data_IF_502936405770
#
_entry.id   IF_502936405770
#
_cell.length_a   1.000
_cell.length_b   1.000
_cell.length_c   1.000
_cell.angle_alpha   90.00
_cell.angle_beta   90.00
_cell.angle_gamma   90.00
#
_symmetry.space_group_name_H-M   'P 1'
#
loop_
_entity.id
_entity.type
_entity.pdbx_description
1 polymer ?
#
# COMPACT_ATOMS: atom_id res chain seq x y z
N UNK A 1 -51.59 -47.46 -17.85
CA UNK A 1 -52.47 -46.62 -16.96
C UNK A 1 -51.29 -45.47 -17.67
N UNK A 2 -51.78 -44.35 -18.04
CA UNK A 2 -53.14 -43.22 -17.94
C UNK A 2 -52.91 -42.91 -16.29
N UNK A 3 -52.56 -42.15 -15.81
CA UNK A 3 -53.40 -40.56 -16.24
C UNK A 3 -52.02 -39.15 -16.82
N UNK A 4 -52.06 -38.17 -17.06
CA UNK A 4 -51.90 -36.78 -17.42
C UNK A 4 -52.66 -35.47 -17.59
N UNK A 5 -52.05 -34.43 -17.22
CA UNK A 5 -52.73 -33.28 -16.79
C UNK A 5 -52.01 -32.02 -15.98
N UNK A 6 -52.11 -31.15 -15.68
CA UNK A 6 -52.12 -30.17 -17.17
C UNK A 6 -50.69 -28.87 -16.22
N UNK A 7 -49.90 -28.22 -17.06
CA UNK A 7 -50.49 -27.08 -18.00
C UNK A 7 -50.82 -25.93 -17.98
N UNK A 8 -49.74 -25.08 -18.03
CA UNK A 8 -50.43 -23.46 -19.07
C UNK A 8 -48.55 -22.89 -19.31
N UNK A 9 -48.13 -22.39 -20.32
CA UNK A 9 -48.56 -21.91 -21.36
C UNK A 9 -49.11 -20.39 -21.21
N UNK A 10 -48.09 -19.62 -21.59
CA UNK A 10 -48.73 -18.31 -22.83
C UNK A 10 -47.71 -18.52 -23.76
N UNK A 11 -48.03 -17.83 -25.07
CA UNK A 11 -47.66 -18.07 -26.20
C UNK A 11 -47.29 -17.30 -27.55
N UNK A 12 -46.80 -16.82 -27.67
CA UNK A 12 -46.44 -16.41 -29.05
C UNK A 12 -44.53 -16.43 -29.88
N UNK A 13 -44.06 -16.97 -30.47
CA UNK A 13 -44.57 -16.71 -31.74
C UNK A 13 -44.38 -15.22 -32.20
N UNK A 14 -43.65 -15.15 -33.66
CA UNK A 14 -43.56 -16.27 -34.92
C UNK A 14 -41.74 -15.55 -35.73
N UNK A 15 -42.08 -17.19 -36.54
CA UNK A 15 -40.38 -17.96 -37.01
C UNK A 15 -39.73 -16.48 -37.93
N UNK A 16 -38.60 -16.41 -37.89
CA UNK A 16 -37.37 -16.96 -38.92
C UNK A 16 -38.12 -16.38 -40.63
N UNK A 17 -37.34 -15.73 -41.20
CA UNK A 17 -36.89 -15.67 -42.59
C UNK A 17 -35.27 -16.10 -43.20
N UNK A 18 -34.58 -16.29 -44.13
CA UNK A 18 -33.33 -16.05 -44.60
C UNK A 18 -33.44 -16.04 -45.93
N UNK A 19 -32.36 -15.07 -46.67
CA UNK A 19 -32.16 -14.97 -47.78
C UNK A 19 -30.97 -14.08 -47.79
N UNK A 20 -29.81 -14.03 -49.27
CA UNK A 20 -29.35 -13.40 -49.35
C UNK A 20 -28.57 -11.87 -50.12
N UNK A 21 -27.95 -11.31 -49.90
CA UNK A 21 -27.21 -10.60 -51.10
C UNK A 21 -27.82 -9.60 -52.01
N UNK A 22 -27.53 -8.13 -51.59
CA UNK A 22 -26.27 -7.77 -53.07
C UNK A 22 -26.38 -5.92 -52.82
N UNK A 23 -24.65 -5.89 -53.72
CA UNK A 23 -24.39 -4.33 -53.39
C UNK A 23 -25.23 -3.56 -54.82
N UNK A 24 -25.47 -2.67 -54.95
CA UNK A 24 -23.80 -1.29 -55.11
C UNK A 24 -24.54 0.62 -54.88
N UNK A 25 -23.42 1.25 -54.77
CA UNK A 25 -23.28 2.55 -55.17
C UNK A 25 -24.47 3.51 -55.43
N UNK A 26 -24.66 4.64 -55.42
CA UNK A 26 -23.74 5.70 -55.67
C UNK A 26 -23.74 6.99 -55.30
N UNK A 27 -22.89 7.83 -55.47
CA UNK A 27 -22.97 9.35 -54.80
C UNK A 27 -22.37 9.81 -56.57
N UNK A 28 -22.80 11.35 -56.82
CA UNK A 28 -22.29 12.53 -56.52
C UNK A 28 -23.47 13.89 -56.57
N UNK A 29 -23.11 14.84 -56.44
CA UNK A 29 -21.84 16.10 -57.16
C UNK A 29 -22.89 17.71 -56.51
N UNK A 30 -22.26 18.77 -56.25
CA UNK A 30 -22.33 20.22 -56.77
C UNK A 30 -23.65 21.05 -56.67
N UNK A 31 -23.55 21.97 -56.64
CA UNK A 31 -23.06 23.19 -57.04
C UNK A 31 -22.91 24.58 -55.81
N UNK A 32 -22.03 25.69 -55.97
CA UNK A 32 -22.01 26.85 -55.31
C UNK A 32 -22.75 28.00 -55.10
N UNK A 33 -22.45 28.99 -54.13
CA UNK A 33 -22.70 30.53 -54.30
C UNK A 33 -23.98 31.05 -53.39
N UNK A 34 -23.89 31.84 -53.32
CA UNK A 34 -22.38 33.48 -52.59
C UNK A 34 -23.35 34.17 -51.71
N UNK A 35 -22.40 35.08 -51.40
CA UNK A 35 -22.56 36.29 -50.21
C UNK A 35 -23.93 36.93 -50.44
N UNK A 36 -24.29 37.32 -48.93
CA UNK A 36 -23.88 38.63 -48.77
C UNK A 36 -23.84 39.43 -47.68
N UNK A 37 -22.72 39.49 -46.30
CA UNK A 37 -22.87 41.08 -45.68
C UNK A 37 -23.97 41.65 -44.86
N UNK A 38 -23.12 42.56 -43.97
CA UNK A 38 -23.76 43.89 -43.14
C UNK A 38 -24.57 44.34 -42.49
N UNK A 39 -23.97 43.86 -40.41
CA UNK A 39 -24.14 44.33 -39.58
C UNK A 39 -23.56 45.94 -40.15
N UNK A 40 -24.11 47.12 -39.30
CA UNK A 40 -23.78 47.46 -37.58
C UNK A 40 -24.60 48.50 -36.85
N UNK A 41 -24.32 48.17 -35.55
CA UNK A 41 -24.35 48.92 -34.60
C UNK A 41 -25.67 49.85 -33.84
N UNK A 42 -25.04 49.89 -32.88
CA UNK A 42 -25.88 50.89 -31.80
C UNK A 42 -27.48 51.44 -31.71
N UNK A 43 -27.83 52.04 -30.95
CA UNK A 43 -27.71 52.78 -29.21
C UNK A 43 -28.35 52.31 -28.49
N UNK A 44 -28.47 52.50 -26.94
CA UNK A 44 -28.93 53.07 -25.25
C UNK A 44 -30.47 53.25 -25.22
N UNK A 45 -31.07 52.85 -24.48
CA UNK A 45 -31.02 53.58 -23.09
C UNK A 45 -31.86 53.00 -21.87
N UNK A 46 -31.61 53.50 -20.90
CA UNK A 46 -32.03 52.81 -19.58
C UNK A 46 -33.43 52.67 -19.07
N UNK A 47 -34.19 51.64 -18.49
CA UNK A 47 -34.84 51.93 -17.43
C UNK A 47 -34.80 50.54 -16.16
N UNK A 48 -35.15 51.28 -14.87
CA UNK A 48 -34.96 50.18 -14.00
C UNK A 48 -36.10 49.53 -12.83
N UNK A 49 -35.96 48.55 -12.20
CA UNK A 49 -36.67 47.70 -11.34
C UNK A 49 -38.11 48.07 -10.92
N UNK A 50 -38.83 46.61 -10.94
CA UNK A 50 -39.87 46.29 -9.91
C UNK A 50 -39.36 44.94 -8.88
N UNK A 51 -39.39 45.40 -7.91
CA UNK A 51 -39.61 44.04 -6.94
C UNK A 51 -40.40 42.70 -7.24
N UNK A 52 -40.28 41.51 -6.76
CA UNK A 52 -41.43 40.75 -6.32
C UNK A 52 -41.01 39.29 -5.28
N UNK A 53 -40.52 39.48 -4.41
CA UNK A 53 -41.16 38.07 -3.51
C UNK A 53 -39.91 36.70 -3.80
N UNK A 54 -39.26 36.84 -2.96
CA UNK A 54 -38.06 35.73 -2.73
C UNK A 54 -38.54 35.07 -1.42
N UNK A 55 -39.50 33.99 -1.34
CA UNK A 55 -39.84 32.93 -0.52
C UNK A 55 -38.86 31.82 0.30
N UNK A 56 -38.67 31.50 1.58
CA UNK A 56 -37.99 31.08 2.05
C UNK A 56 -37.96 29.96 1.27
N UNK A 57 -36.21 29.10 1.39
CA UNK A 57 -35.51 27.82 1.75
C UNK A 57 -34.91 27.40 2.99
N UNK A 58 -35.69 26.46 3.55
CA UNK A 58 -35.33 26.24 5.15
C UNK A 58 -34.24 25.55 4.66
N UNK A 59 -32.93 26.36 5.50
CA UNK A 59 -31.96 25.81 6.22
C UNK A 59 -31.93 25.13 6.99
N UNK A 60 -31.62 23.28 6.41
CA UNK A 60 -31.71 22.65 8.26
C UNK A 60 -30.66 21.73 7.94
N UNK A 61 -30.05 21.66 9.44
CA UNK A 61 -28.65 21.04 9.96
C UNK A 61 -28.45 19.81 8.15
N UNK A 62 -27.00 20.37 8.52
CA UNK A 62 -25.77 19.30 8.21
C UNK A 62 -25.33 18.93 9.80
N UNK A 63 -25.79 17.31 9.78
CA UNK A 63 -25.11 16.77 11.61
C UNK A 63 -23.81 16.86 11.55
N UNK A 64 -22.97 17.34 12.06
CA UNK A 64 -21.78 17.54 12.36
C UNK A 64 -21.65 16.54 12.95
N UNK A 65 -21.06 14.99 12.81
CA UNK A 65 -20.62 14.07 13.28
C UNK A 65 -19.59 13.80 14.07
N UNK A 66 -19.84 13.81 15.95
CA UNK A 66 -18.77 14.30 16.44
C UNK A 66 -17.45 13.11 16.57
N UNK A 67 -16.27 13.62 17.31
CA UNK A 67 -15.43 12.83 17.00
C UNK A 67 -15.04 11.43 17.53
N UNK A 68 -14.59 10.44 17.00
CA UNK A 68 -14.20 8.99 17.84
C UNK A 68 -14.05 8.90 19.37
N UNK A 69 -14.31 8.10 20.09
CA UNK A 69 -13.85 8.43 21.33
C UNK A 69 -12.97 7.99 21.36
N UNK A 70 -12.09 9.07 22.37
CA UNK A 70 -10.51 9.42 22.71
C UNK A 70 -10.12 7.47 23.41
N UNK A 71 -8.76 7.16 23.72
CA UNK A 71 -8.62 5.92 24.64
C UNK A 71 -8.88 6.12 25.89
N UNK A 72 -9.67 5.23 26.64
CA UNK A 72 -9.89 5.42 28.01
C UNK A 72 -8.41 5.01 28.88
N UNK A 73 -7.37 6.54 29.84
CA UNK A 73 -6.59 6.24 30.30
C UNK A 73 -6.36 5.24 31.68
N UNK A 74 -5.83 4.34 31.54
CA UNK A 74 -5.93 2.93 32.16
C UNK A 74 -4.89 3.55 33.46
N UNK A 75 -5.46 3.63 34.82
CA UNK A 75 -4.53 4.15 35.24
C UNK A 75 -3.08 3.08 36.14
N UNK A 76 -1.97 3.49 36.04
CA UNK A 76 -1.05 2.34 36.52
C UNK A 76 -0.61 2.71 37.29
N UNK A 77 -1.30 1.50 38.35
CA UNK A 77 -0.95 1.89 39.78
C UNK A 77 0.72 1.11 40.18
N UNK A 78 1.61 1.83 40.40
CA UNK A 78 3.26 1.12 40.78
C UNK A 78 2.73 1.49 42.12
N UNK A 79 2.55 0.05 42.65
CA UNK A 79 3.07 -0.18 44.51
C UNK A 79 4.32 -0.63 44.17
N UNK A 80 5.55 -0.49 44.89
CA UNK A 80 6.66 -0.56 45.40
C UNK A 80 7.20 -1.54 46.26
N UNK A 81 7.22 -2.87 46.59
CA UNK A 81 7.30 -3.71 47.61
C UNK A 81 8.56 -4.41 47.84
N UNK A 82 9.80 -3.72 47.73
CA UNK A 82 11.24 -4.43 48.14
C UNK A 82 10.66 -5.66 49.22
N UNK A 83 11.45 -7.17 49.02
CA UNK A 83 11.87 -7.69 49.63
C UNK A 83 13.57 -8.48 49.60
N UNK A 84 14.17 -8.61 50.12
CA UNK A 84 15.58 -8.55 50.08
C UNK A 84 15.64 -10.26 50.32
N UNK A 85 16.93 -10.89 50.06
CA UNK A 85 18.01 -11.57 49.99
C UNK A 85 17.94 -12.85 50.85
N UNK A 86 18.45 -13.87 51.50
CA UNK A 86 19.51 -14.01 51.69
C UNK A 86 20.46 -14.75 50.65
N UNK A 87 22.03 -14.73 50.59
CA UNK A 87 22.76 -16.05 49.79
C UNK A 87 23.47 -16.63 51.15
N UNK A 88 24.39 -17.82 50.37
CA UNK A 88 25.31 -18.37 50.50
C UNK A 88 25.94 -18.76 49.97
N UNK A 89 27.17 -18.34 49.54
CA UNK A 89 28.68 -18.69 49.35
C UNK A 89 29.35 -20.08 50.41
N UNK A 90 30.16 -20.23 49.10
CA UNK A 90 31.20 -20.60 49.88
C UNK A 90 32.90 -20.08 49.35
N UNK A 91 34.07 -20.27 49.99
CA UNK A 91 35.57 -19.65 49.23
C UNK A 91 36.04 -20.65 48.81
N UNK A 92 37.05 -20.01 47.86
CA UNK A 92 38.49 -20.29 48.01
C UNK A 92 39.37 -19.70 47.23
N UNK A 93 40.79 -19.21 47.64
CA UNK A 93 41.94 -18.87 46.59
C UNK A 93 43.21 -19.38 47.35
N UNK A 94 44.63 -19.14 46.86
CA UNK A 94 45.05 -18.23 45.75
C UNK A 94 46.21 -18.94 45.09
N UNK A 95 46.19 -18.08 44.30
CA UNK A 95 48.11 -17.31 43.45
C UNK A 95 48.70 -17.97 43.63
N UNK A 96 50.20 -17.82 42.87
CA UNK A 96 50.21 -16.98 41.64
C UNK A 96 51.26 -17.63 40.84
N UNK A 97 51.58 -17.00 39.23
CA UNK A 97 53.24 -17.43 39.16
C UNK A 97 52.93 -15.90 37.42
N UNK A 98 54.76 -15.18 37.57
CA UNK A 98 54.84 -14.62 36.31
C UNK A 98 56.19 -14.87 35.92
N UNK A 99 57.02 -14.56 34.66
CA UNK A 99 56.98 -13.08 33.99
C UNK A 99 57.06 -13.09 32.45
N UNK A 100 57.79 -12.63 31.67
CA UNK A 100 59.13 -11.37 31.27
C UNK A 100 58.68 -11.00 30.12
N UNK A 101 59.33 -9.80 29.94
CA UNK A 101 60.46 -9.21 28.85
C UNK A 101 61.35 -8.30 29.03
N UNK A 102 62.20 -8.02 28.74
CA UNK A 102 62.61 -7.80 27.41
C UNK A 102 64.13 -8.21 25.91
N UNK A 103 64.62 -7.74 25.58
CA UNK A 103 65.19 -6.04 25.57
C UNK A 103 65.37 -5.37 24.57
N UNK A 104 65.67 -3.88 24.17
CA UNK A 104 65.76 -2.83 23.01
C UNK A 104 67.26 -2.37 23.17
N UNK A 105 67.60 -2.08 21.74
CA UNK A 105 68.69 -1.27 21.40
C UNK A 105 68.83 -0.55 20.27
N UNK A 106 69.14 0.24 20.02
CA UNK A 106 69.19 1.69 19.77
C UNK A 106 70.87 2.48 18.42
N UNK A 107 70.80 3.20 18.30
CA UNK A 107 71.45 3.93 17.03
C UNK A 107 71.88 3.47 15.80
N UNK A 108 73.18 4.53 15.25
CA UNK A 108 72.78 5.82 15.23
C UNK A 108 73.26 7.03 13.68
N UNK A 109 73.01 7.92 13.27
CA UNK A 109 73.64 8.93 12.45
C UNK A 109 74.71 8.25 11.38
N UNK A 110 74.81 9.69 10.15
CA UNK A 110 75.85 9.54 9.00
C UNK A 110 76.35 9.01 8.28
N UNK A 111 77.11 9.43 7.24
CA UNK A 111 77.32 10.83 6.59
C UNK A 111 77.31 10.62 4.97
N UNK A 112 77.59 11.92 4.17
CA UNK A 112 77.49 12.05 2.87
C UNK A 112 78.31 11.50 1.98
N UNK A 113 78.24 11.17 0.52
CA UNK A 113 78.89 10.84 -0.30
C UNK A 113 78.61 11.36 -1.87
N UNK A 114 79.32 12.22 -2.68
CA UNK A 114 78.56 12.59 -4.01
C UNK A 114 79.54 12.39 -5.18
N UNK A 115 78.72 11.96 -6.35
CA UNK A 115 78.74 12.09 -8.21
C UNK A 115 78.83 10.58 -8.74
N UNK A 116 79.25 10.52 -9.90
CA UNK A 116 78.58 11.02 -11.10
C UNK A 116 77.26 10.27 -11.55
N UNK A 117 76.80 11.23 -12.83
CA UNK A 117 75.23 10.89 -13.36
C UNK A 117 75.87 9.86 -14.34
N UNK A 118 74.91 8.95 -14.65
CA UNK A 118 74.76 8.04 -15.89
C UNK A 118 73.54 7.53 -16.65
N UNK A 119 73.10 8.77 -17.83
CA UNK A 119 71.68 8.60 -17.87
C UNK A 119 71.23 7.02 -19.01
N UNK A 120 70.39 6.86 -18.28
CA UNK A 120 69.40 5.72 -18.88
C UNK A 120 68.37 4.93 -18.34
N UNK A 121 67.42 5.02 -18.84
CA UNK A 121 66.27 4.17 -18.88
C UNK A 121 65.30 4.12 -17.93
N UNK A 122 64.27 5.27 -18.03
CA UNK A 122 62.98 5.18 -17.00
C UNK A 122 62.43 3.67 -16.83
N UNK A 123 62.32 3.08 -15.40
CA UNK A 123 61.71 1.95 -15.21
C UNK A 123 59.84 2.11 -15.65
N UNK A 124 59.83 0.98 -16.27
CA UNK A 124 58.23 0.52 -16.03
C UNK A 124 57.39 0.36 -15.06
N UNK A 125 56.27 1.31 -14.48
CA UNK A 125 55.31 1.10 -13.53
C UNK A 125 55.10 -0.63 -13.15
N UNK A 126 55.44 -1.59 -12.08
CA UNK A 126 55.21 -2.55 -11.51
C UNK A 126 53.53 -2.48 -11.73
N UNK A 127 52.97 -3.48 -12.65
CA UNK A 127 51.40 -3.78 -12.10
C UNK A 127 50.47 -3.77 -10.96
N UNK A 128 50.12 -3.28 -10.57
CA UNK A 128 49.10 -2.58 -9.19
C UNK A 128 48.75 -4.62 -8.97
N UNK A 129 48.96 -4.44 -7.42
CA UNK A 129 48.38 -5.50 -6.73
C UNK A 129 46.57 -5.78 -7.28
N UNK A 130 46.19 -6.85 -8.13
CA UNK A 130 44.52 -7.19 -8.58
C UNK A 130 43.98 -6.75 -7.58
N UNK A 131 42.96 -6.33 -7.37
CA UNK A 131 41.94 -6.12 -5.83
C UNK A 131 41.93 -7.58 -5.45
N UNK A 132 41.80 -7.53 -4.21
CA UNK A 132 40.84 -8.68 -3.17
C UNK A 132 39.43 -8.96 -3.72
N UNK A 133 38.93 -9.93 -4.75
CA UNK A 133 37.71 -10.14 -4.51
C UNK A 133 36.74 -9.79 -3.69
N UNK A 134 35.76 -8.68 -4.02
CA UNK A 134 34.76 -8.66 -2.52
C UNK A 134 34.05 -9.46 -2.21
N UNK A 135 33.75 -9.89 -0.85
CA UNK A 135 33.12 -11.07 -0.77
C UNK A 135 31.71 -11.04 -1.19
N UNK A 136 31.15 -11.79 -2.25
CA UNK A 136 30.09 -12.00 -2.86
C UNK A 136 28.64 -12.15 -1.91
N UNK A 137 27.76 -10.60 -2.24
CA UNK A 137 26.60 -10.48 -1.54
C UNK A 137 26.05 -12.26 -1.16
N UNK A 138 26.11 -12.84 -0.03
CA UNK A 138 25.54 -13.62 -0.15
C UNK A 138 23.59 -13.84 -0.28
N UNK A 139 23.34 -14.55 -1.10
CA UNK A 139 21.79 -14.41 -1.73
C UNK A 139 20.86 -14.57 -0.40
N UNK A 140 20.34 -13.54 -0.22
CA UNK A 140 18.88 -13.27 0.57
C UNK A 140 17.71 -14.52 -0.40
N UNK A 141 17.73 -15.72 0.17
CA UNK A 141 17.06 -16.63 -0.05
C UNK A 141 15.54 -16.44 -0.17
N UNK A 142 14.81 -14.55 -0.07
CA UNK A 142 13.53 -14.71 0.07
C UNK A 142 13.08 -14.55 -1.31
N UNK A 143 13.28 -14.21 -2.26
CA UNK A 143 12.83 -14.28 -3.65
C UNK A 143 11.95 -14.01 -4.04
N UNK A 144 11.63 -12.48 -3.25
CA UNK A 144 10.34 -11.77 -3.55
C UNK A 144 10.85 -10.31 -3.57
N UNK A 145 9.62 -9.73 -4.19
CA UNK A 145 9.77 -8.29 -4.54
C UNK A 145 10.17 -7.58 -3.45
N UNK A 146 10.59 -6.75 -2.86
CA UNK A 146 11.13 -5.76 -1.92
C UNK A 146 11.14 -4.48 -2.75
N UNK A 147 9.92 -3.80 -2.44
CA UNK A 147 9.51 -1.94 -2.91
C UNK A 147 10.74 -1.24 -1.75
N UNK A 148 11.19 -0.42 -2.44
CA UNK A 148 11.93 0.54 -1.82
C UNK A 148 11.82 2.35 -1.51
N UNK A 149 12.32 2.55 -0.53
CA UNK A 149 11.52 3.88 0.08
C UNK A 149 11.98 5.25 -0.95
N UNK A 150 11.11 5.58 -1.09
CA UNK A 150 10.04 6.83 -1.83
C UNK A 150 9.87 6.14 -2.91
N UNK A 151 9.91 4.85 -3.32
CA UNK A 151 9.52 4.53 -4.68
C UNK A 151 7.74 5.02 -4.97
N UNK A 152 7.74 5.44 -6.63
CA UNK A 152 6.60 6.06 -7.17
C UNK A 152 4.99 4.95 -7.13
N UNK A 153 4.26 5.15 -6.46
CA UNK A 153 3.26 4.57 -6.68
C UNK A 153 1.62 4.83 -6.93
N UNK A 154 0.71 4.34 -7.19
CA UNK A 154 -0.67 4.68 -7.64
C UNK A 154 -1.29 3.27 -6.84
N UNK A 155 -2.53 3.92 -5.58
CA UNK A 155 -3.36 3.11 -4.85
C UNK A 155 -5.04 3.13 -6.08
N UNK A 156 -5.29 2.20 -6.50
CA UNK A 156 -6.97 2.03 -7.16
C UNK A 156 -7.56 1.03 -6.83
N UNK A 157 -8.69 1.05 -6.60
CA UNK A 157 -9.75 -0.28 -5.98
C UNK A 157 -10.79 -0.17 -7.05
N UNK A 158 -11.03 0.82 -7.61
CA UNK A 158 -12.60 1.31 -8.48
C UNK A 158 -12.95 1.56 -9.48
N UNK A 159 -13.28 1.65 -9.93
CA UNK A 159 -13.60 2.30 -11.47
C UNK A 159 -12.56 1.67 -13.03
N UNK A 160 -12.27 2.81 -13.56
CA UNK A 160 -11.36 1.88 -14.84
C UNK A 160 -9.91 2.48 -14.39
N UNK A 161 -8.94 0.93 -14.34
CA UNK A 161 -7.78 1.40 -13.81
C UNK A 161 -6.68 2.35 -14.54
N UNK A 162 -6.33 3.53 -14.39
CA UNK A 162 -5.75 4.87 -14.64
C UNK A 162 -4.07 4.08 -14.82
N UNK A 163 -4.03 3.50 -15.73
CA UNK A 163 -2.38 3.45 -16.21
C UNK A 163 -1.68 4.26 -16.88
N UNK A 164 -1.97 5.57 -16.52
CA UNK A 164 -1.16 7.03 -17.37
C UNK A 164 -0.34 7.68 -16.08
N UNK A 165 -0.08 7.22 -14.86
CA UNK A 165 0.56 8.10 -13.88
C UNK A 165 2.03 6.89 -14.37
N UNK A 166 3.29 8.14 -14.33
CA UNK A 166 4.59 7.40 -13.76
C UNK A 166 4.63 7.02 -12.68
N UNK A 167 4.54 5.46 -12.38
CA UNK A 167 4.45 5.13 -10.95
C UNK A 167 4.99 3.54 -11.10
N UNK A 168 5.93 3.34 -10.15
CA UNK A 168 6.76 2.07 -10.44
C UNK A 168 5.80 0.82 -9.87
N UNK A 169 4.94 1.18 -8.83
CA UNK A 169 3.99 0.28 -8.20
C UNK A 169 2.64 0.67 -8.44
N UNK A 170 1.94 -0.22 -8.63
CA UNK A 170 0.34 -0.06 -8.61
C UNK A 170 -0.21 -1.20 -7.47
N UNK A 171 -1.03 -0.48 -6.79
CA UNK A 171 -1.87 -1.53 -5.84
C UNK A 171 -3.32 -1.60 -6.34
N UNK A 172 -3.96 -2.62 -6.46
CA UNK A 172 -5.08 -2.74 -7.00
C UNK A 172 -5.90 -4.07 -6.96
N UNK A 173 -7.29 -4.41 -6.98
CA UNK A 173 -8.46 -5.61 -6.69
C UNK A 173 -7.49 -6.94 -7.24
N UNK A 174 -7.12 -7.41 -5.87
CA UNK A 174 -7.10 -9.07 -6.30
C UNK A 174 -8.06 -9.61 -7.39
N UNK A 175 -9.26 -9.60 -7.20
CA UNK A 175 -10.46 -10.63 -8.02
C UNK A 175 -10.76 -10.29 -8.93
N UNK A 176 -11.02 -8.24 -9.10
CA UNK A 176 -11.44 -7.64 -10.48
C UNK A 176 -10.33 -7.77 -11.49
N UNK A 177 -9.24 -7.15 -11.02
CA UNK A 177 -8.44 -7.23 -11.86
C UNK A 177 -7.60 -8.75 -13.02
N UNK A 178 -7.74 -8.30 -13.80
CA UNK A 178 -7.49 -9.65 -14.61
C UNK A 178 -5.48 -9.84 -15.10
N UNK A 179 -5.26 -11.52 -15.25
CA UNK A 179 -4.37 -12.03 -15.42
C UNK A 179 -3.32 -10.98 -16.42
N UNK A 180 -3.98 -10.67 -17.25
CA UNK A 180 -3.13 -10.34 -18.42
C UNK A 180 -3.68 -8.66 -17.92
N UNK A 181 -4.22 -7.91 -17.38
CA UNK A 181 -4.06 -6.59 -17.05
C UNK A 181 -2.31 -6.70 -16.46
N UNK A 182 -2.48 -7.17 -15.22
CA UNK A 182 -1.05 -7.57 -14.60
C UNK A 182 -0.20 -7.89 -14.95
N UNK A 183 0.12 -8.73 -16.02
CA UNK A 183 1.54 -9.08 -16.78
C UNK A 183 1.57 -7.96 -18.11
N UNK A 184 0.21 -6.88 -17.91
CA UNK A 184 0.41 -6.08 -18.94
C UNK A 184 1.61 -4.76 -18.15
N UNK A 185 1.49 -4.84 -16.79
CA UNK A 185 1.82 -3.83 -16.46
C UNK A 185 3.19 -4.25 -15.91
N UNK A 186 3.48 -5.12 -15.39
CA UNK A 186 4.53 -5.89 -15.80
C UNK A 186 5.77 -5.70 -16.86
N UNK A 187 5.18 -6.04 -18.22
CA UNK A 187 6.10 -5.50 -18.91
C UNK A 187 6.33 -4.21 -19.18
N UNK A 188 5.55 -3.34 -18.51
CA UNK A 188 6.43 -1.97 -18.81
C UNK A 188 7.40 -1.54 -17.53
N UNK A 189 7.75 -2.78 -16.79
CA UNK A 189 8.72 -2.14 -15.39
C UNK A 189 7.63 -2.33 -13.96
N UNK A 190 6.34 -2.14 -13.86
CA UNK A 190 5.52 -2.12 -13.37
C UNK A 190 5.37 -3.26 -12.20
N UNK A 191 5.61 -2.59 -10.76
CA UNK A 191 5.23 -3.87 -10.07
C UNK A 191 3.91 -3.99 -9.45
N UNK A 192 3.22 -5.28 -8.77
CA UNK A 192 2.41 -5.51 -8.92
C UNK A 192 1.32 -5.93 -7.47
N UNK A 193 0.86 -5.06 -6.56
CA UNK A 193 0.33 -5.44 -5.38
C UNK A 193 -1.11 -5.90 -5.54
N UNK A 194 -1.55 -7.06 -5.02
CA UNK A 194 -2.72 -6.96 -4.97
C UNK A 194 -3.96 -7.13 -3.82
N UNK A 195 -4.38 -6.04 -3.76
CA UNK A 195 -5.17 -5.63 -2.68
C UNK A 195 -6.67 -7.10 -2.49
N UNK A 196 -6.43 -7.87 -1.14
CA UNK A 196 -8.18 -8.54 -0.88
C UNK A 196 -8.33 -7.86 0.81
N UNK A 197 -9.41 -7.72 1.01
CA UNK A 197 -9.85 -7.86 2.43
C UNK A 197 -9.40 -9.28 3.63
N UNK A 198 -8.22 -8.95 4.17
CA UNK A 198 -8.07 -10.59 4.72
C UNK A 198 -8.95 -10.47 6.58
N UNK A 199 -9.22 -9.11 7.00
CA UNK A 199 -10.14 -8.93 8.41
C UNK A 199 -11.69 -8.78 8.19
N UNK A 200 -12.44 -8.72 6.51
CA UNK A 200 -13.35 -8.83 6.80
C UNK A 200 -14.06 -9.86 5.69
N UNK A 201 -15.36 -10.40 5.57
CA UNK A 201 -16.20 -11.03 4.04
C UNK A 201 -16.94 -9.94 3.92
N UNK A 202 -16.90 -9.89 2.73
CA UNK A 202 -17.12 -8.93 1.46
C UNK A 202 -18.23 -9.81 0.91
N UNK A 203 -19.59 -9.11 0.58
CA UNK A 203 -20.34 -10.20 -0.23
C UNK A 203 -20.65 -10.45 -1.51
N UNK A 204 -19.66 -9.37 -2.24
CA UNK A 204 -19.84 -9.48 -3.25
C UNK A 204 -18.80 -10.47 -4.08
N UNK A 205 -17.90 -10.79 -3.34
CA UNK A 205 -16.35 -11.90 -3.81
C UNK A 205 -16.97 -13.14 -3.93
N UNK A 206 -16.45 -13.63 -5.25
CA UNK A 206 -16.86 -15.37 -6.22
C UNK A 206 -16.35 -16.07 -4.88
N UNK A 207 -15.87 -16.02 -3.90
CA UNK A 207 -15.66 -17.16 -2.37
C UNK A 207 -16.51 -16.62 -1.37
N UNK A 208 -17.18 -15.22 -1.53
CA UNK A 208 -17.98 -15.46 -0.18
C UNK A 208 -18.78 -16.47 0.35
N UNK A 209 -19.30 -17.32 -0.32
CA UNK A 209 -19.98 -18.46 -0.02
C UNK A 209 -18.99 -19.79 0.61
N UNK A 210 -17.89 -19.61 0.55
CA UNK A 210 -17.22 -20.69 1.87
C UNK A 210 -17.53 -20.02 3.29
N UNK A 211 -17.69 -18.57 3.21
CA UNK A 211 -17.45 -18.15 4.85
C UNK A 211 -18.70 -18.92 5.51
N UNK A 212 -18.59 -19.43 6.75
CA UNK A 212 -19.35 -19.77 7.59
C UNK A 212 -20.28 -18.89 8.88
N UNK A 213 -21.24 -18.77 9.37
CA UNK A 213 -22.04 -18.14 10.15
C UNK A 213 -21.18 -17.86 11.42
N UNK A 214 -20.08 -19.17 11.24
CA UNK A 214 -19.35 -18.92 12.62
C UNK A 214 -18.16 -18.24 12.39
N UNK A 215 -17.82 -17.74 11.37
CA UNK A 215 -16.51 -16.54 10.99
C UNK A 215 -16.83 -15.82 10.95
N UNK A 216 -18.44 -14.94 11.17
CA UNK A 216 -18.64 -13.87 10.72
C UNK A 216 -19.22 -13.02 11.98
N UNK A 217 -18.22 -11.76 12.48
CA UNK A 217 -18.77 -10.26 13.37
C UNK A 217 -19.76 -9.69 12.92
N UNK A 218 -19.59 -8.24 13.73
CA UNK A 218 -20.51 -7.37 13.21
C UNK A 218 -20.00 -6.84 11.49
N UNK A 219 -21.52 -6.28 11.18
CA UNK A 219 -20.72 -5.05 9.92
C UNK A 219 -20.42 -3.91 9.81
N UNK A 220 -19.27 -3.68 9.00
CA UNK A 220 -18.57 -2.61 9.18
C UNK A 220 -19.94 -1.57 8.75
N UNK A 221 -19.62 -0.08 9.89
CA UNK A 221 -20.80 0.92 9.63
C UNK A 221 -20.70 1.87 8.43
N UNK A 222 -19.30 1.96 8.21
CA UNK A 222 -19.49 2.53 6.55
C UNK A 222 -19.47 1.86 4.86
N UNK A 223 -19.65 0.43 5.23
CA UNK A 223 -19.08 -0.50 3.64
C UNK A 223 -20.59 -1.73 4.11
N UNK A 224 -21.61 -1.09 3.29
CA UNK A 224 -22.66 -2.09 3.62
C UNK A 224 -22.06 -3.40 2.53
N UNK A 225 -22.65 -4.54 3.15
CA UNK A 225 -22.41 -5.88 2.67
C UNK A 225 -21.00 -6.73 3.25
N UNK A 226 -20.40 -5.92 3.92
CA UNK A 226 -19.04 -6.06 4.59
C UNK A 226 -19.41 -6.30 6.30
N UNK A 227 -18.21 -7.43 6.57
CA UNK A 227 -18.37 -7.84 8.03
C UNK A 227 -16.71 -8.24 8.69
N UNK A 228 -16.78 -8.13 9.88
CA UNK A 228 -15.36 -8.72 10.52
C UNK A 228 -15.15 -10.33 10.62
N UNK A 229 -13.90 -10.76 10.60
CA UNK A 229 -14.11 -11.95 10.96
C UNK A 229 -13.31 -12.23 11.79
N UNK A 230 -13.29 -13.69 12.25
CA UNK A 230 -12.64 -14.36 13.40
C UNK A 230 -11.78 -14.96 12.65
N UNK A 231 -10.66 -14.10 12.95
CA UNK A 231 -9.51 -14.58 12.33
C UNK A 231 -8.73 -16.05 13.00
N UNK A 232 -9.29 -16.38 13.67
CA UNK A 232 -8.68 -17.27 14.60
C UNK A 232 -8.86 -19.09 14.06
N UNK A 233 -10.59 -18.79 13.27
CA UNK A 233 -10.94 -19.89 12.14
C UNK A 233 -9.87 -20.44 11.55
N UNK A 234 -9.45 -21.85 11.08
CA UNK A 234 -9.17 -22.42 10.34
C UNK A 234 -9.72 -22.48 8.70
N UNK A 235 -11.38 -21.90 8.74
CA UNK A 235 -11.80 -21.31 7.34
C UNK A 235 -11.34 -19.85 6.95
N UNK A 236 -11.65 -19.20 8.16
CA UNK A 236 -10.71 -17.93 7.62
C UNK A 236 -8.88 -17.81 6.60
N UNK A 237 -8.82 -18.53 7.62
CA UNK A 237 -7.15 -18.72 7.31
C UNK A 237 -7.11 -19.86 5.89
N UNK A 238 -7.92 -20.94 6.04
CA UNK A 238 -7.75 -21.23 4.55
C UNK A 238 -8.28 -20.82 3.53
N UNK A 239 -9.45 -19.98 3.50
CA UNK A 239 -9.87 -18.76 3.12
C UNK A 239 -8.99 -18.00 2.33
N UNK A 240 -7.76 -17.45 3.21
CA UNK A 240 -7.04 -16.05 2.66
C UNK A 240 -6.04 -17.07 2.51
N UNK A 241 -5.58 -18.40 2.89
CA UNK A 241 -4.51 -19.42 2.03
C UNK A 241 -4.90 -19.22 0.27
N UNK A 242 -5.80 -19.31 0.36
CA UNK A 242 -6.66 -19.82 -1.02
C UNK A 242 -6.23 -17.97 -2.05
N UNK A 243 -6.74 -16.86 -1.15
CA UNK A 243 -6.90 -15.98 -1.71
C UNK A 243 -5.00 -15.04 -2.27
N UNK A 244 -4.33 -15.94 -1.15
CA UNK A 244 -2.77 -15.88 -1.99
C UNK A 244 -2.50 -16.51 -2.45
N UNK A 245 -2.98 -17.51 -2.63
CA UNK A 245 -3.13 -18.77 -4.24
C UNK A 245 -3.33 -18.43 -5.66
N UNK A 246 -4.63 -17.44 -4.98
CA UNK A 246 -4.99 -16.34 -6.18
C UNK A 246 -4.20 -15.04 -6.99
N UNK A 247 -3.39 -14.64 -6.24
CA UNK A 247 -2.03 -13.59 -6.30
C UNK A 247 -1.12 -14.21 -6.97
N UNK A 248 -0.40 -15.16 -6.05
CA UNK A 248 0.86 -15.98 -6.90
C UNK A 248 0.34 -15.99 -7.82
N UNK A 249 -0.91 -17.28 -8.56
CA UNK A 249 -0.95 -17.76 -9.62
C UNK A 249 -1.80 -16.23 -10.59
N UNK A 250 -2.41 -15.46 -10.26
CA UNK A 250 -2.16 -14.60 -11.14
C UNK A 250 -0.90 -13.52 -11.53
N UNK A 251 0.14 -13.49 -10.51
CA UNK A 251 1.61 -12.97 -10.45
C UNK A 251 1.89 -11.76 -10.20
N UNK A 252 0.75 -11.55 -9.42
CA UNK A 252 1.46 -10.59 -8.34
C UNK A 252 2.65 -10.55 -7.80
N UNK A 253 3.23 -9.38 -7.75
CA UNK A 253 4.58 -9.48 -7.05
C UNK A 253 4.74 -9.21 -5.34
N UNK A 254 3.27 -8.87 -4.72
CA UNK A 254 2.97 -8.73 -3.34
C UNK A 254 1.73 -8.99 -3.21
N UNK A 255 1.01 -8.36 -1.93
CA UNK A 255 -0.08 -8.37 -1.49
C UNK A 255 -0.31 -7.49 -0.62
N UNK A 256 -1.76 -6.53 -0.11
CA UNK A 256 -2.09 -5.82 0.19
C UNK A 256 -3.27 -5.95 1.23
N UNK A 257 -3.23 -7.15 2.53
CA UNK A 257 -4.08 -7.65 3.08
C UNK A 257 -5.13 -6.50 3.96
N UNK A 258 -6.23 -6.25 3.82
CA UNK A 258 -6.86 -5.19 4.86
C UNK A 258 -7.58 -5.80 5.84
N UNK A 259 -8.10 -4.66 6.23
CA UNK A 259 -8.31 -4.58 7.74
C UNK A 259 -8.03 -5.90 9.07
N UNK A 260 -6.43 -5.96 8.55
CA UNK A 260 -5.93 -6.93 9.84
C UNK A 260 -5.73 -6.07 11.30
N UNK A 261 -6.58 -5.45 11.71
CA UNK A 261 -6.47 -4.82 12.97
C UNK A 261 -8.06 -4.66 13.73
N UNK A 262 -8.64 -5.52 13.61
CA UNK A 262 -10.23 -6.17 13.96
C UNK A 262 -9.80 -5.91 15.75
N UNK A 263 -9.05 -6.53 16.49
CA UNK A 263 -8.64 -6.59 17.44
C UNK A 263 -9.16 -4.86 18.04
N UNK A 264 -8.53 -3.55 17.65
CA UNK A 264 -8.69 -2.21 18.03
C UNK A 264 -10.01 -2.04 17.68
N UNK A 265 -11.09 -2.68 16.89
CA UNK A 265 -12.06 -2.37 16.37
C UNK A 265 -13.42 -3.25 16.72
N UNK A 266 -14.61 -2.48 16.61
CA UNK A 266 -15.86 -3.14 16.88
C UNK A 266 -16.59 -4.22 16.50
N UNK A 267 -16.11 -5.33 16.27
CA UNK A 267 -15.86 -6.81 15.49
C UNK A 267 -17.10 -7.48 16.39
N UNK A 268 -17.58 -6.94 17.83
CA UNK A 268 -18.77 -8.00 18.17
C UNK A 268 -18.16 -9.62 18.44
N UNK A 269 -16.86 -9.71 17.87
CA UNK A 269 -16.14 -11.17 18.46
C UNK A 269 -15.03 -10.66 19.55
N UNK A 270 -14.74 -11.49 20.32
CA UNK A 270 -13.95 -11.51 21.71
C UNK A 270 -12.77 -12.00 20.85
N UNK A 271 -11.86 -10.81 20.38
CA UNK A 271 -10.69 -10.61 19.45
C UNK A 271 -9.53 -10.14 20.25
N UNK A 272 -8.28 -10.67 20.59
CA UNK A 272 -7.51 -9.63 21.43
C UNK A 272 -6.31 -9.64 20.69
N UNK A 273 -5.77 -8.42 20.66
CA UNK A 273 -4.43 -8.19 19.98
C UNK A 273 -3.18 -9.17 20.02
N UNK A 274 -3.12 -10.49 20.39
CA UNK A 274 -2.41 -11.53 20.34
C UNK A 274 -2.88 -12.87 19.62
N UNK A 275 -4.28 -12.44 19.28
CA UNK A 275 -5.11 -13.27 18.20
C UNK A 275 -5.21 -13.03 16.45
N UNK A 276 -4.92 -11.06 17.08
CA UNK A 276 -4.32 -10.21 16.01
C UNK A 276 -2.91 -10.68 15.15
N UNK A 277 -1.88 -10.45 16.51
CA UNK A 277 -0.74 -10.93 15.96
C UNK A 277 -0.21 -11.96 15.34
N UNK A 278 -1.20 -13.07 15.93
CA UNK A 278 -0.76 -14.79 15.26
C UNK A 278 -1.90 -14.80 14.18
N UNK A 279 -2.24 -13.34 13.49
CA UNK A 279 -2.99 -13.67 12.20
C UNK A 279 -1.84 -12.94 11.32
N UNK A 280 -1.70 -11.90 11.80
CA UNK A 280 -0.96 -10.82 10.94
C UNK A 280 0.60 -12.05 10.36
N UNK A 281 1.24 -12.48 11.55
CA UNK A 281 2.60 -12.86 11.05
C UNK A 281 2.13 -14.61 10.17
N UNK A 282 0.85 -15.16 10.49
CA UNK A 282 0.50 -15.85 9.38
C UNK A 282 0.11 -15.71 8.00
N UNK A 283 0.08 -14.18 7.51
CA UNK A 283 -0.14 -13.86 6.28
C UNK A 283 1.05 -13.47 5.56
N UNK A 284 1.91 -12.91 6.46
CA UNK A 284 3.17 -12.91 6.00
C UNK A 284 3.41 -14.59 5.63
N UNK A 285 4.24 -14.91 6.65
CA UNK A 285 4.88 -16.43 6.35
C UNK A 285 4.10 -16.95 5.08
N UNK A 286 2.40 -17.07 4.98
CA UNK A 286 1.81 -17.39 4.10
C UNK A 286 2.30 -17.04 2.72
N UNK A 287 2.53 -15.68 2.56
CA UNK A 287 2.61 -14.32 1.45
C UNK A 287 4.01 -14.50 0.56
N UNK A 288 5.30 -14.63 1.70
CA UNK A 288 6.86 -14.83 1.33
C UNK A 288 7.05 -16.55 1.05
N UNK A 289 6.20 -17.58 2.04
CA UNK A 289 6.12 -19.00 1.33
C UNK A 289 5.63 -18.67 -0.20
N UNK A 290 5.20 -18.15 -0.73
CA UNK A 290 4.88 -18.14 -2.53
C UNK A 290 5.20 -16.73 -3.62
N UNK A 291 6.32 -16.51 -2.95
CA UNK A 291 7.21 -15.53 -3.20
C UNK A 291 6.57 -13.87 -3.45
N UNK A 292 5.78 -14.02 -2.83
CA UNK A 292 4.84 -12.42 -2.77
C UNK A 292 5.47 -11.63 -1.35
N UNK A 293 5.62 -10.66 -2.15
CA UNK A 293 5.44 -9.12 -0.79
C UNK A 293 4.66 -9.15 0.08
N UNK A 294 4.51 -8.57 0.73
CA UNK A 294 3.48 -8.22 2.01
C UNK A 294 3.24 -6.96 2.57
N UNK A 295 2.44 -6.49 2.61
CA UNK A 295 2.12 -5.21 2.93
C UNK A 295 1.46 -5.06 4.77
N UNK A 296 1.94 -3.89 5.61
CA UNK A 296 1.24 -4.25 6.62
C UNK A 296 0.03 -2.79 6.34
N UNK A 297 -0.96 -3.60 6.47
CA UNK A 297 -2.42 -2.11 6.35
C UNK A 297 -2.88 -1.86 7.65
N UNK A 298 -2.26 -0.21 7.68
CA UNK A 298 -2.83 0.53 8.95
C UNK A 298 -2.54 -0.30 9.80
N UNK A 299 -3.14 -0.59 11.11
CA UNK A 299 -2.66 -1.39 11.89
C UNK A 299 -1.53 -0.89 13.14
N UNK A 300 -1.56 0.77 13.15
CA UNK A 300 -0.47 0.84 14.32
C UNK A 300 -0.08 0.78 15.98
N UNK A 301 -1.38 0.16 15.90
CA UNK A 301 -0.88 -0.78 17.34
C UNK A 301 0.34 -1.40 17.45
N UNK A 302 0.42 -2.33 16.13
CA UNK A 302 1.21 -3.28 16.38
C UNK A 302 2.37 -3.55 15.24
N UNK A 303 2.90 -2.14 15.16
CA UNK A 303 3.70 -1.86 13.69
C UNK A 303 5.15 -2.62 14.38
N UNK A 304 5.74 -2.04 15.46
CA UNK A 304 7.15 -2.59 16.52
C UNK A 304 6.59 -4.14 16.01
N UNK A 305 5.79 -5.01 16.65
CA UNK A 305 5.96 -6.24 16.88
C UNK A 305 5.66 -6.98 15.18
N UNK A 306 5.63 -6.25 14.22
CA UNK A 306 5.24 -6.83 12.65
C UNK A 306 6.35 -6.22 11.98
N UNK A 307 6.95 -5.24 12.28
CA UNK A 307 7.76 -4.50 11.24
C UNK A 307 8.54 -5.74 10.28
N UNK A 308 9.45 -6.50 11.22
CA UNK A 308 10.23 -7.54 10.63
C UNK A 308 9.67 -8.77 9.89
N UNK A 309 8.35 -8.81 10.19
CA UNK A 309 7.61 -9.74 9.19
C UNK A 309 6.99 -9.21 8.22
N UNK A 310 7.38 -7.96 7.96
CA UNK A 310 6.38 -7.78 6.66
C UNK A 310 7.41 -6.66 5.63
N UNK A 311 7.20 -6.59 4.20
CA UNK A 311 7.93 -5.93 3.44
C UNK A 311 7.84 -4.28 3.24
N UNK A 312 6.34 -3.67 3.58
CA UNK A 312 6.15 -2.18 3.33
C UNK A 312 4.82 -2.14 4.42
N UNK A 313 4.54 -0.70 4.35
CA UNK A 313 3.25 -0.76 5.37
C UNK A 313 2.34 0.35 3.92
N UNK A 314 1.31 0.12 4.11
CA UNK A 314 0.05 0.59 3.82
C UNK A 314 -0.47 1.60 4.70
N UNK A 315 -0.36 2.88 4.78
CA UNK A 315 -1.22 3.39 5.79
C UNK A 315 -1.91 4.76 4.80
N UNK A 316 -3.41 4.61 5.96
CA UNK A 316 -4.47 5.63 5.59
C UNK A 316 -4.49 6.98 6.89
N UNK A 317 -4.76 8.02 6.42
CA UNK A 317 -4.44 8.95 6.94
C UNK A 317 -4.32 9.28 8.83
N UNK A 318 -2.94 8.81 8.79
CA UNK A 318 -1.92 9.10 10.07
C UNK A 318 -1.27 10.67 10.06
N UNK A 319 -1.79 11.13 8.92
CA UNK A 319 -1.47 12.80 9.55
C UNK A 319 -2.79 13.17 10.41
N UNK A 320 -3.87 12.82 9.62
CA UNK A 320 -5.44 13.14 10.19
C UNK A 320 -5.30 12.74 11.65
N UNK A 321 -5.09 11.38 12.02
CA UNK A 321 -5.29 10.52 13.47
C UNK A 321 -3.71 10.56 13.76
N UNK A 322 -2.91 12.04 13.66
CA UNK A 322 -1.41 11.96 14.48
C UNK A 322 -0.57 10.76 14.96
N UNK A 323 -0.50 10.06 14.05
CA UNK A 323 0.15 8.73 14.74
C UNK A 323 1.29 8.32 13.10
N UNK A 324 2.05 8.90 12.44
CA UNK A 324 2.63 8.78 11.46
C UNK A 324 3.85 8.16 11.90
N UNK A 325 4.38 8.92 13.15
CA UNK A 325 5.83 8.51 14.05
C UNK A 325 5.60 7.27 14.50
N UNK A 326 4.71 6.48 14.13
CA UNK A 326 4.21 4.87 14.35
C UNK A 326 4.96 4.00 13.63
N UNK A 327 5.15 4.54 12.46
CA UNK A 327 5.42 4.27 10.79
C UNK A 327 7.01 4.22 10.94
N UNK A 328 7.86 5.17 11.65
CA UNK A 328 8.58 5.83 11.41
C UNK A 328 10.03 4.13 11.42
N UNK A 329 9.47 3.00 12.55
CA UNK A 329 10.13 1.53 12.10
C UNK A 329 10.62 0.79 11.04
N UNK A 330 9.53 1.43 9.83
CA UNK A 330 9.89 0.59 8.75
C UNK A 330 10.87 1.44 7.98
N UNK A 331 10.97 2.90 8.17
CA UNK A 331 11.78 3.69 7.22
C UNK A 331 13.06 3.03 8.21
N UNK A 332 13.04 2.72 9.20
CA UNK A 332 14.56 2.75 9.92
C UNK A 332 14.84 1.06 9.58
N UNK A 333 14.52 0.69 9.01
CA UNK A 333 14.37 -1.03 8.51
C UNK A 333 14.65 -0.72 7.06
N UNK A 334 14.48 0.35 6.58
CA UNK A 334 14.33 0.73 4.97
C UNK A 334 13.65 -0.20 3.92
N UNK A 335 12.57 -0.40 4.74
CA UNK A 335 10.87 -0.28 4.40
C UNK A 335 10.34 0.70 3.89
N UNK A 336 9.75 0.83 2.49
CA UNK A 336 8.59 2.21 2.19
C UNK A 336 7.10 2.03 3.07
N UNK A 337 7.16 3.59 3.74
CA UNK A 337 5.76 3.61 4.01
C UNK A 337 5.17 4.38 2.69
N UNK A 338 3.82 3.10 2.37
CA UNK A 338 3.15 3.96 1.28
C UNK A 338 2.05 4.91 2.12
N UNK A 339 1.70 5.83 2.10
CA UNK A 339 0.88 6.90 2.82
C UNK A 339 -0.10 7.36 1.96
N UNK A 340 -1.55 7.46 2.41
CA UNK A 340 -2.32 8.17 1.62
C UNK A 340 -2.89 9.01 2.67
N UNK A 341 -3.17 10.39 2.22
CA UNK A 341 -4.53 11.15 3.01
C UNK A 341 -6.12 11.61 2.18
N UNK A 342 -7.06 11.43 2.64
CA UNK A 342 -8.42 12.05 2.29
C UNK A 342 -8.29 13.27 1.95
N UNK A 343 -7.98 14.37 1.68
CA UNK A 343 -7.85 15.46 1.36
C UNK A 343 -7.96 16.38 0.37
N UNK A 344 -9.67 16.32 -0.23
CA UNK A 344 -9.96 16.90 -1.56
C UNK A 344 -9.66 18.37 -1.43
N UNK A 345 -9.23 19.17 -0.15
CA UNK A 345 -9.04 20.54 0.31
C UNK A 345 -7.81 20.73 -0.41
N UNK A 346 -6.97 20.25 -0.48
CA UNK A 346 -5.33 20.29 -1.40
C UNK A 346 -5.28 20.53 -2.66
N UNK A 347 -6.37 20.13 -3.11
CA UNK A 347 -6.62 19.93 -4.94
C UNK A 347 -7.09 21.12 -5.41
N UNK A 348 -7.22 22.53 -4.60
CA UNK A 348 -7.37 23.65 -4.67
C UNK A 348 -6.25 24.53 -3.96
N UNK A 349 -5.23 23.92 -3.23
CA UNK A 349 -4.74 24.45 -2.42
C UNK A 349 -3.08 24.50 -2.53
N UNK A 350 -2.18 24.73 -3.88
CA UNK A 350 -0.81 24.44 -4.36
C UNK A 350 0.49 24.94 -3.27
N UNK A 351 0.24 26.10 -2.80
CA UNK A 351 1.27 25.83 -1.79
C UNK A 351 1.07 25.48 -0.50
N UNK A 352 -0.31 24.76 0.49
CA UNK A 352 -0.16 23.45 1.32
C UNK A 352 0.28 22.58 1.10
N UNK A 353 -0.30 22.02 -0.47
CA UNK A 353 0.09 20.85 -1.06
C UNK A 353 1.78 20.55 -0.99
N UNK A 354 2.54 21.92 -1.61
CA UNK A 354 3.94 21.72 -1.63
C UNK A 354 4.54 21.57 0.15
N UNK A 355 3.43 22.25 1.10
CA UNK A 355 4.35 22.31 2.04
C UNK A 355 4.00 20.70 3.17
N UNK A 356 2.68 20.10 2.53
CA UNK A 356 2.44 18.73 3.12
C UNK A 356 3.51 17.91 2.60
N UNK A 357 3.82 18.08 1.22
CA UNK A 357 4.78 17.03 0.23
C UNK A 357 6.08 16.90 0.94
N UNK A 358 6.60 18.30 1.51
CA UNK A 358 8.09 18.85 1.75
C UNK A 358 8.28 18.07 3.06
N UNK A 359 7.07 18.08 4.31
CA UNK A 359 6.92 17.37 4.98
C UNK A 359 6.72 15.55 4.72
N UNK A 360 5.98 15.39 4.17
CA UNK A 360 6.29 13.81 4.01
C UNK A 360 7.51 12.90 2.70
N UNK A 361 8.10 13.87 2.22
CA UNK A 361 9.60 13.78 1.55
C UNK A 361 10.73 13.53 3.08
N UNK A 362 10.71 14.73 3.62
CA UNK A 362 11.37 14.99 4.62
C UNK A 362 11.29 13.47 6.21
N UNK A 363 10.22 12.75 5.81
CA UNK A 363 10.13 11.54 6.19
C UNK A 363 10.37 10.17 5.29
N UNK A 364 10.62 10.18 4.45
CA UNK A 364 11.09 9.22 3.38
C UNK A 364 9.84 8.69 3.18
N UNK A 365 8.05 8.64 3.66
CA UNK A 365 6.82 8.34 2.86
C UNK A 365 6.22 8.54 1.62
N UNK A 366 6.40 7.58 0.69
CA UNK A 366 5.92 7.60 -0.26
C UNK A 366 4.16 7.82 -0.34
N UNK A 367 3.94 9.27 -0.59
CA UNK A 367 2.93 10.23 0.25
C UNK A 367 1.60 10.22 -1.47
N UNK A 368 0.72 10.08 -1.41
CA UNK A 368 -0.39 10.39 -2.54
C UNK A 368 -1.62 11.29 -1.56
N UNK A 369 -2.62 11.89 -2.12
CA UNK A 369 -3.72 12.84 -1.63
C UNK A 369 -4.66 11.96 -2.89
N UNK A 370 -5.94 11.18 -2.32
CA UNK A 370 -6.54 10.26 -3.16
C UNK A 370 -8.24 10.27 -2.89
N UNK A 371 -9.24 10.35 -3.62
CA UNK A 371 -10.45 10.27 -3.36
C UNK A 371 -10.64 8.78 -1.93
N UNK A 372 -11.87 9.15 -1.60
CA UNK A 372 -12.02 7.82 -0.30
C UNK A 372 -12.68 6.38 -1.22
N UNK A 373 -13.22 7.07 -2.27
CA UNK A 373 -13.37 6.20 -3.11
C UNK A 373 -12.10 4.83 -3.69
N UNK A 374 -11.64 5.11 -4.19
CA UNK A 374 -10.26 4.78 -4.42
C UNK A 374 -10.60 4.15 -5.95
N UNK A 375 -11.51 5.62 -6.73
CA UNK A 375 -11.65 5.25 -8.24
C UNK A 375 -11.31 6.08 -8.93
N UNK A 376 -9.88 6.64 -8.77
CA UNK A 376 -9.17 7.96 -9.83
C UNK A 376 -9.88 9.15 -10.16
N UNK A 377 -10.82 9.64 -9.50
CA UNK A 377 -11.58 11.09 -8.98
C UNK A 377 -10.21 12.06 -9.24
N UNK A 378 -9.35 11.94 -8.56
CA UNK A 378 -8.06 12.24 -8.19
C UNK A 378 -7.45 11.73 -7.73
N UNK A 379 -5.95 12.61 -8.30
CA UNK A 379 -4.91 12.10 -7.51
C UNK A 379 -3.65 12.90 -7.55
N UNK A 380 -3.24 13.17 -6.06
CA UNK A 380 -2.01 13.85 -6.07
C UNK A 380 -0.66 13.15 -5.37
N UNK A 381 0.76 13.57 -5.94
CA UNK A 381 1.84 12.94 -5.50
C UNK A 381 2.67 13.53 -5.03
N UNK A 382 3.47 13.15 -4.08
CA UNK A 382 4.28 13.66 -3.55
C UNK A 382 5.72 13.71 -3.55
N UNK A 383 5.62 12.79 -4.84
CA UNK A 383 6.71 11.84 -5.69
C UNK A 383 6.42 12.55 -6.74
#
# INVERSE_FOLDING_TARGET
MKVAKFKNVALFATSFFLLSACSVDSEPDQDQTDNSKQQPLTSDENAPILDEQNTDSEEADNPSLPPAPSPVDVPVDLDDSIVESPSTQEDLTPNPIAPSKPPVVDSSADEDTVTPSTPGVTPEPAPEPNPEPEPTPELDTSNHYKPQLLVTWQLQLQGTLNTSYDAELYVMDLFDTSKSKIASLQSQGIAVICYFSAGTYEEWRSDASKFTASDLGLALADWPGERWLDVRTHNVRSIMSTRLDLASSKGCNGVDPDNVDGYSNPTGIDLDSSDQLAYNRYLSEQAHNRGLAIGLKNNVGQVEQLADDYDFTINESCDRYNECGRLDVFISQGKPVLHVEYRPELLNQPSAFSAYCQEFVDKQFSSLVLPRNLDDEYRLSCQ
#
